data_IF_040722517772
#
_entry.id   IF_040722517772
#
_cell.length_a   1.000
_cell.length_b   1.000
_cell.length_c   1.000
_cell.angle_alpha   90.00
_cell.angle_beta   90.00
_cell.angle_gamma   90.00
#
_symmetry.space_group_name_H-M   'P 1'
#
loop_
_entity.id
_entity.type
_entity.pdbx_description
1 polymer ?
#
# COMPACT_ATOMS: atom_id res chain seq x y z
N UNK A 1 8.13 7.17 6.78
CA UNK A 1 8.01 7.89 5.89
C UNK A 1 6.40 8.22 6.07
N UNK A 2 6.17 9.48 5.71
CA UNK A 2 4.80 9.49 5.98
C UNK A 2 3.57 9.18 5.22
N UNK A 3 2.69 8.63 5.12
CA UNK A 3 2.05 8.33 4.05
C UNK A 3 0.66 8.37 4.66
N UNK A 4 -0.10 9.24 5.39
CA UNK A 4 -1.55 8.96 5.75
C UNK A 4 -2.34 9.08 4.73
N UNK A 5 -2.21 9.60 3.25
CA UNK A 5 -3.31 9.40 1.91
C UNK A 5 -3.46 7.86 1.78
N UNK A 6 -2.69 7.59 1.56
CA UNK A 6 -2.18 6.29 1.39
C UNK A 6 -3.28 4.97 2.18
N UNK A 7 -3.11 5.28 3.51
CA UNK A 7 -3.35 4.61 4.53
C UNK A 7 -4.88 4.80 4.59
N UNK A 8 -5.15 6.16 4.13
CA UNK A 8 -6.83 6.70 3.79
C UNK A 8 -7.47 6.02 3.13
N UNK A 9 -6.74 5.77 1.97
CA UNK A 9 -7.16 5.59 0.28
C UNK A 9 -7.54 4.09 0.78
N UNK A 10 -6.68 3.33 0.70
CA UNK A 10 -6.97 1.64 1.04
C UNK A 10 -7.70 1.41 1.84
N UNK A 11 -7.72 1.80 3.49
CA UNK A 11 -8.90 2.04 4.40
C UNK A 11 -10.45 2.07 3.41
N UNK A 12 -10.39 2.87 2.66
CA UNK A 12 -11.90 3.23 2.22
C UNK A 12 -11.86 2.23 1.19
N UNK A 13 -11.32 1.73 0.71
CA UNK A 13 -11.30 0.48 -0.77
C UNK A 13 -11.60 -0.96 0.46
N UNK A 14 -10.45 -0.84 1.60
CA UNK A 14 -11.36 -2.66 1.86
C UNK A 14 -12.37 -2.30 3.35
N UNK A 15 -13.00 -1.16 3.08
CA UNK A 15 -14.36 -1.13 4.09
C UNK A 15 -15.23 -1.84 2.97
N UNK A 16 -15.58 -1.22 1.83
CA UNK A 16 -16.00 -1.13 0.59
C UNK A 16 -15.62 -2.95 0.24
N UNK A 17 -14.65 -3.31 -0.09
CA UNK A 17 -14.78 -4.70 -0.05
C UNK A 17 -15.20 -5.77 1.09
N UNK A 18 -15.12 -5.24 2.20
CA UNK A 18 -16.01 -5.63 3.49
C UNK A 18 -17.90 -5.82 3.24
N UNK A 19 -18.33 -4.60 2.97
CA UNK A 19 -19.64 -4.40 2.53
C UNK A 19 -19.62 -5.51 0.97
N UNK A 20 -18.79 -5.42 0.01
CA UNK A 20 -19.37 -6.74 -1.12
C UNK A 20 -19.40 -7.80 -0.40
N UNK A 21 -18.49 -8.29 0.68
CA UNK A 21 -18.60 -9.32 0.92
C UNK A 21 -20.12 -9.96 1.89
N UNK A 22 -20.44 -8.76 2.71
CA UNK A 22 -21.63 -8.95 3.38
C UNK A 22 -22.83 -9.11 2.03
N UNK A 23 -23.01 -8.26 1.31
CA UNK A 23 -24.00 -8.18 0.36
C UNK A 23 -23.93 -10.06 -0.34
N UNK A 24 -23.03 -10.62 -0.22
CA UNK A 24 -22.85 -11.94 -0.98
C UNK A 24 -21.70 -12.20 -1.40
N UNK A 25 -20.80 -10.99 -2.38
CA UNK A 25 -19.36 -11.32 -2.98
C UNK A 25 -18.45 -12.47 -2.47
N UNK A 26 -18.31 -13.40 -3.34
CA UNK A 26 -16.86 -14.17 -2.95
C UNK A 26 -15.24 -13.67 -2.98
N UNK A 27 -15.10 -12.76 -2.29
CA UNK A 27 -13.59 -11.74 -2.63
C UNK A 27 -12.68 -13.21 -1.90
N UNK A 28 -11.90 -13.85 -2.36
CA UNK A 28 -10.57 -14.79 -2.39
C UNK A 28 -9.16 -13.61 -1.43
N UNK A 29 -9.11 -11.98 -2.28
CA UNK A 29 -7.61 -11.77 -1.34
C UNK A 29 -8.10 -9.96 -1.33
N UNK A 30 -7.35 -9.63 -1.19
CA UNK A 30 -6.92 -8.13 -1.72
C UNK A 30 -5.37 -7.94 -1.73
N UNK A 31 -5.02 -7.73 -2.60
CA UNK A 31 -4.04 -7.63 -3.25
C UNK A 31 -3.44 -6.34 -3.52
N UNK A 32 -2.78 -5.10 -2.59
CA UNK A 32 -2.30 -4.13 -2.97
C UNK A 32 -1.26 -3.71 -4.06
N UNK A 33 -1.99 -2.60 -4.62
CA UNK A 33 -0.18 -2.09 -5.71
C UNK A 33 0.33 -0.88 -4.97
N UNK A 34 1.45 -1.64 -4.20
CA UNK A 34 2.61 -2.59 -4.51
C UNK A 34 3.27 -2.96 -3.64
N UNK A 35 4.15 -3.82 -2.87
CA UNK A 35 4.77 -3.76 -2.10
C UNK A 35 6.17 -2.69 -1.88
N UNK A 36 7.11 -2.58 -3.00
CA UNK A 36 8.16 -1.39 -3.28
C UNK A 36 7.67 -0.89 -3.95
N UNK A 37 8.23 0.39 -3.97
CA UNK A 37 7.92 1.50 -4.70
C UNK A 37 8.92 1.03 -6.10
N UNK A 38 8.26 0.90 -7.34
CA UNK A 38 8.67 0.72 -8.60
C UNK A 38 8.65 1.47 -9.62
N UNK A 39 9.13 1.46 -10.88
CA UNK A 39 9.05 1.85 -12.17
C UNK A 39 7.62 1.76 -12.71
N UNK A 40 7.07 3.05 -12.64
CA UNK A 40 6.09 3.16 -13.40
C UNK A 40 6.37 2.64 -14.55
N UNK A 41 5.12 2.24 -15.49
CA UNK A 41 5.03 1.76 -17.14
C UNK A 41 5.47 3.19 -17.76
N UNK A 42 4.91 4.05 -17.56
CA UNK A 42 5.49 5.57 -18.39
C UNK A 42 5.78 7.08 -17.38
N UNK A 43 6.05 7.04 -16.12
CA UNK A 43 6.25 8.28 -15.58
C UNK A 43 7.05 8.40 -14.35
N UNK A 44 8.42 7.02 -14.64
CA UNK A 44 9.76 6.84 -13.72
C UNK A 44 9.51 6.64 -12.20
N UNK A 45 9.95 6.54 -11.61
CA UNK A 45 9.74 6.50 -10.17
C UNK A 45 9.14 7.68 -9.41
N UNK A 46 8.79 8.52 -9.62
CA UNK A 46 8.82 9.80 -8.80
C UNK A 46 6.91 9.67 -8.18
N UNK A 47 6.48 9.20 -9.26
CA UNK A 47 4.70 8.55 -8.93
C UNK A 47 5.09 7.00 -7.90
N UNK A 48 4.82 7.33 -6.83
CA UNK A 48 5.48 5.95 -5.60
C UNK A 48 3.78 5.26 -5.12
N UNK A 49 4.09 3.92 -5.55
CA UNK A 49 2.89 2.79 -5.05
C UNK A 49 3.27 1.94 -3.56
N UNK A 50 4.67 1.98 -3.01
CA UNK A 50 4.79 0.81 -2.55
C UNK A 50 4.28 1.37 -1.17
N UNK A 51 4.38 0.32 -0.51
CA UNK A 51 4.58 0.12 1.50
C UNK A 51 5.87 0.41 2.09
N UNK A 52 7.13 -0.18 0.98
CA UNK A 52 8.29 0.11 1.34
C UNK A 52 8.47 1.18 -0.17
N UNK A 53 9.61 2.33 0.32
CA UNK A 53 10.02 3.34 -0.12
C UNK A 53 11.45 2.97 -0.98
N UNK A 54 11.21 3.03 -2.34
CA UNK A 54 13.03 2.61 -2.57
C UNK A 54 13.93 4.29 -2.90
N UNK A 55 14.91 3.91 -2.65
CA UNK A 55 15.53 5.62 -2.53
C UNK A 55 16.39 5.26 -3.75
N UNK A 56 15.49 5.94 -4.67
CA UNK A 56 16.12 6.49 -5.69
C UNK A 56 14.98 7.76 -6.18
N UNK A 57 15.65 8.28 -7.23
CA UNK A 57 14.76 8.93 -8.24
C UNK A 57 14.75 8.79 -9.50
N UNK A 58 13.62 9.87 -10.62
CA UNK A 58 13.87 9.55 -12.13
C UNK A 58 15.11 9.76 -12.24
N UNK A 59 15.96 11.09 -11.89
CA UNK A 59 17.35 11.64 -12.47
C UNK A 59 18.47 10.75 -11.71
N UNK A 60 18.41 10.04 -10.76
CA UNK A 60 19.26 9.76 -10.00
C UNK A 60 19.50 8.61 -9.58
N UNK A 61 19.96 7.42 -9.39
CA UNK A 61 20.75 6.23 -9.19
C UNK A 61 21.16 6.71 -7.83
N UNK A 62 20.28 6.55 -6.79
CA UNK A 62 21.13 6.73 -5.07
C UNK A 62 21.52 5.28 -4.54
N UNK A 63 21.24 4.59 -3.10
CA UNK A 63 21.45 3.66 -2.74
C UNK A 63 20.66 2.25 -2.68
N UNK A 64 19.35 2.98 -2.88
CA UNK A 64 18.44 1.87 -3.17
C UNK A 64 17.74 1.04 -2.23
N UNK A 65 18.36 2.06 -0.86
CA UNK A 65 17.73 1.87 0.35
C UNK A 65 16.13 1.89 0.57
N UNK A 66 15.81 0.55 0.83
CA UNK A 66 14.35 0.15 1.44
C UNK A 66 14.26 0.30 2.46
N UNK A 67 13.34 1.19 3.17
CA UNK A 67 12.59 2.49 3.80
C UNK A 67 11.05 2.18 4.12
N UNK A 68 10.35 1.35 5.46
CA UNK A 68 9.09 0.92 5.11
C UNK A 68 8.43 2.55 5.62
N UNK A 69 6.90 2.86 5.10
CA UNK A 69 6.65 3.62 5.31
C UNK A 69 5.53 3.70 6.26
N UNK A 70 4.42 4.31 6.83
CA UNK A 70 4.07 4.20 7.95
C UNK A 70 2.26 3.15 7.59
N UNK A 71 2.29 3.36 6.38
CA UNK A 71 1.11 2.11 6.01
C UNK A 71 1.48 0.96 5.89
N UNK A 72 3.12 0.74 5.46
CA UNK A 72 3.36 -0.89 5.95
C UNK A 72 3.21 -1.40 6.91
N UNK A 73 3.00 -0.29 8.14
CA UNK A 73 3.03 -1.21 9.46
C UNK A 73 1.75 -1.12 9.64
N UNK A 74 0.73 -0.50 9.59
CA UNK A 74 -0.66 0.02 9.54
C UNK A 74 -1.51 -1.64 8.61
N UNK A 75 -0.54 -1.58 7.67
CA UNK A 75 -1.82 -2.60 6.36
C UNK A 75 -0.49 -4.70 7.00
N UNK A 76 0.22 -4.32 7.79
CA UNK A 76 0.84 -5.62 8.49
C UNK A 76 0.31 -5.76 10.15
N UNK A 77 -0.29 -4.20 10.73
CA UNK A 77 -0.90 -4.82 11.70
C UNK A 77 -2.87 -5.45 11.39
N UNK A 78 -3.51 -4.67 9.98
CA UNK A 78 -4.40 -5.29 9.76
C UNK A 78 -4.59 -6.35 9.34
N UNK A 79 -3.37 -7.39 8.19
CA UNK A 79 -3.11 -8.54 8.24
C UNK A 79 -3.34 -9.39 9.43
N UNK A 80 -2.41 -8.96 10.31
CA UNK A 80 -2.02 -10.10 11.60
C UNK A 80 -3.38 -9.60 12.49
N UNK A 81 -4.04 -8.86 11.98
CA UNK A 81 -5.55 -8.70 13.34
C UNK A 81 -6.81 -9.17 12.48
N UNK A 82 -6.68 -10.42 10.83
CA UNK A 82 -7.49 -10.33 10.02
C UNK A 82 -8.33 -9.44 10.16
N UNK A 83 -8.06 -8.03 10.05
CA UNK A 83 -9.26 -6.94 9.70
C UNK A 83 -9.66 -6.20 10.79
N UNK A 84 -9.73 -7.33 12.28
CA UNK A 84 -9.52 -6.20 13.70
C UNK A 84 -9.24 -5.06 13.96
N UNK A 85 -8.20 -4.87 13.24
CA UNK A 85 -7.44 -3.45 14.03
C UNK A 85 -7.54 -2.75 12.78
N UNK A 86 -8.45 -2.01 12.55
CA UNK A 86 -9.01 -1.20 11.29
C UNK A 86 -8.05 -0.29 10.99
N UNK A 87 -7.54 0.31 12.28
CA UNK A 87 -6.77 1.75 12.13
C UNK A 87 -7.83 2.88 12.18
#
# INVERSE_FOLDING_TARGET
VHDPERIKFMRDQIYQVGLAIQDGCKVFGYNPWSFLDLLSTGNGMSKRYGFVYINTTDDEKLDFKRIPKDSYYWYADLVKSNGKNWG
#
